data_IF_543074766813
#
_entry.id   IF_543074766813
#
_cell.length_a   1.000
_cell.length_b   1.000
_cell.length_c   1.000
_cell.angle_alpha   90.00
_cell.angle_beta   90.00
_cell.angle_gamma   90.00
#
_symmetry.space_group_name_H-M   'P 1'
#
loop_
_entity.id
_entity.type
_entity.pdbx_description
1 polymer ?
#
# COMPACT_ATOMS: atom_id res chain seq x y z
N UNK A 1 10.23 -2.71 13.20
CA UNK A 1 10.05 -2.09 11.62
C UNK A 1 8.57 -1.83 11.12
N UNK A 2 8.90 -1.16 10.21
CA UNK A 2 7.09 -0.83 9.70
C UNK A 2 6.61 -1.65 8.48
N UNK A 3 5.69 -2.28 8.49
CA UNK A 3 5.19 -3.36 8.26
C UNK A 3 5.45 -3.31 6.98
N UNK A 4 5.39 -3.81 5.65
CA UNK A 4 5.59 -3.99 4.24
C UNK A 4 4.60 -5.09 3.50
N UNK A 5 4.24 -4.91 2.20
CA UNK A 5 3.30 -5.63 1.49
C UNK A 5 3.00 -5.44 0.11
N UNK A 6 3.27 -6.39 -0.38
CA UNK A 6 3.23 -5.83 -2.35
C UNK A 6 1.53 -5.69 -2.31
N UNK A 7 1.11 -4.88 -2.72
CA UNK A 7 -0.65 -4.84 -3.41
C UNK A 7 -1.15 -5.53 -4.15
N UNK A 8 -0.71 -6.77 -4.97
CA UNK A 8 -1.10 -8.48 -4.60
C UNK A 8 -1.49 -8.81 -3.86
N UNK A 9 -1.26 -8.70 -3.01
CA UNK A 9 -1.05 -9.36 -1.82
C UNK A 9 -2.60 -8.95 -0.50
N UNK A 10 -2.49 -7.56 -0.87
CA UNK A 10 -3.55 -6.72 -0.13
C UNK A 10 -4.49 -7.34 -0.76
N UNK A 11 -5.06 -7.37 -2.36
CA UNK A 11 -6.10 -7.55 -3.40
C UNK A 11 -6.33 -9.02 -2.94
N UNK A 12 -5.57 -10.28 -2.68
CA UNK A 12 -5.40 -11.50 -2.42
C UNK A 12 -6.12 -11.40 -1.01
N UNK A 13 -5.41 -10.67 0.27
CA UNK A 13 -5.77 -10.88 1.68
C UNK A 13 -7.15 -10.34 1.47
N UNK A 14 -7.85 -9.41 1.22
CA UNK A 14 -8.86 -8.33 1.02
C UNK A 14 -9.88 -8.84 0.22
N UNK A 15 -10.11 -9.43 -0.73
CA UNK A 15 -11.04 -9.95 -1.63
C UNK A 15 -11.13 -8.63 -2.63
N UNK A 16 -10.59 -7.56 -2.24
CA UNK A 16 -11.54 -6.22 -3.31
C UNK A 16 -10.35 -6.03 -4.52
N UNK A 17 -11.44 -5.36 -5.62
CA UNK A 17 -10.96 -5.13 -6.59
C UNK A 17 -10.00 -4.49 -7.03
N UNK A 18 -8.84 -4.33 -7.38
CA UNK A 18 -7.11 -3.82 -7.69
C UNK A 18 -8.02 -2.73 -7.62
N UNK A 19 -8.65 -2.02 -8.25
CA UNK A 19 -9.14 -0.48 -8.38
C UNK A 19 -9.67 0.64 -7.21
N UNK A 20 -10.09 -0.52 -6.52
CA UNK A 20 -10.44 -0.16 -5.05
C UNK A 20 -9.46 -0.29 -4.04
N UNK A 21 -8.85 -1.21 -4.16
CA UNK A 21 -7.35 -1.02 -3.75
C UNK A 21 -6.24 -0.19 -3.71
N UNK A 22 -6.19 0.34 -5.25
CA UNK A 22 -5.45 1.22 -5.61
C UNK A 22 -6.10 2.67 -4.71
N UNK A 23 -7.56 2.61 -4.87
CA UNK A 23 -7.99 4.02 -4.10
C UNK A 23 -7.80 4.33 -3.49
N UNK A 24 -8.02 3.49 -1.99
CA UNK A 24 -7.40 3.23 -0.73
C UNK A 24 -6.37 3.60 -0.77
N UNK A 25 -5.17 2.95 -1.17
CA UNK A 25 -3.64 3.31 -1.15
C UNK A 25 -3.30 4.81 -1.75
N UNK A 26 -4.18 4.96 -2.66
CA UNK A 26 -3.74 6.50 -3.03
C UNK A 26 -4.07 7.29 -2.00
N UNK A 27 -5.69 7.23 -1.33
CA UNK A 27 -5.97 8.14 -0.18
C UNK A 27 -5.08 7.72 1.02
N UNK A 28 -4.74 6.85 1.71
CA UNK A 28 -3.59 6.48 2.75
C UNK A 28 -2.36 7.28 2.87
N UNK A 29 -1.69 6.77 1.28
CA UNK A 29 -0.60 7.73 0.71
C UNK A 29 -0.55 9.44 0.80
N UNK A 30 -1.66 9.86 0.50
CA UNK A 30 -1.79 10.94 0.98
C UNK A 30 -1.87 11.81 1.93
N UNK A 31 -2.56 10.61 2.75
CA UNK A 31 -2.99 11.11 4.20
C UNK A 31 -1.07 11.09 4.73
N UNK A 32 0.30 10.37 3.89
CA UNK A 32 1.07 10.19 4.75
C UNK A 32 1.26 9.19 5.35
N UNK A 33 0.24 8.19 5.05
CA UNK A 33 0.08 6.79 6.18
C UNK A 33 1.66 5.98 5.83
N UNK A 34 1.32 5.95 4.22
CA UNK A 34 2.09 5.23 3.60
C UNK A 34 3.12 5.71 2.40
N UNK A 35 3.62 4.83 1.58
CA UNK A 35 4.51 5.20 0.52
C UNK A 35 4.45 3.62 -0.28
N UNK A 36 4.27 4.20 -1.82
CA UNK A 36 4.12 3.06 -2.75
C UNK A 36 5.69 3.52 -3.33
N UNK A 37 6.49 2.08 -3.38
CA UNK A 37 7.42 2.03 -3.89
C UNK A 37 7.42 0.76 -5.11
N UNK A 38 7.98 1.47 -6.40
CA UNK A 38 7.93 0.45 -7.34
C UNK A 38 9.15 -0.30 -7.29
N UNK A 39 9.02 -2.21 -7.24
CA UNK A 39 9.85 -2.91 -7.14
C UNK A 39 9.32 -3.70 -8.88
N UNK A 40 10.29 -4.03 -9.56
CA UNK A 40 10.06 -4.41 -10.88
C UNK A 40 8.17 -4.12 -11.35
N UNK A 41 7.98 -5.10 -11.99
CA UNK A 41 6.18 -5.07 -12.30
C UNK A 41 5.52 -5.00 -11.06
N UNK A 42 5.63 -4.92 -10.05
CA UNK A 42 5.08 -4.84 -8.42
C UNK A 42 4.72 -3.41 -7.67
N UNK A 43 3.83 -2.93 -7.33
CA UNK A 43 3.84 -1.91 -6.15
C UNK A 43 4.11 -2.88 -4.61
N UNK A 44 5.21 -1.91 -4.17
CA UNK A 44 5.33 -2.98 -2.92
C UNK A 44 4.66 -1.05 -1.77
N UNK A 45 3.99 -1.79 -0.70
CA UNK A 45 3.51 -0.75 0.06
C UNK A 45 4.03 -0.86 1.47
N UNK A 46 4.96 0.26 1.39
CA UNK A 46 5.34 0.61 2.89
C UNK A 46 4.77 1.67 4.00
N UNK A 47 4.85 1.41 5.33
CA UNK A 47 4.21 1.80 6.40
C UNK A 47 5.23 3.07 6.86
N UNK A 48 4.86 4.46 6.71
CA UNK A 48 5.69 5.27 7.45
C UNK A 48 5.32 4.98 8.79
N UNK A 49 6.32 5.66 9.33
CA UNK A 49 6.18 5.71 10.90
C UNK A 49 5.85 7.33 11.13
N UNK A 50 4.39 7.21 11.78
CA UNK A 50 3.90 8.35 12.64
C UNK A 50 5.23 9.14 13.21
N UNK A 51 5.36 10.01 13.04
CA UNK A 51 6.40 10.85 13.85
C UNK A 51 5.22 11.01 15.19
N UNK A 52 5.22 10.01 16.15
CA UNK A 52 4.65 10.69 17.24
C UNK A 52 5.80 11.83 17.63
#
# INVERSE_FOLDING_TARGET
>A
MGGSAFQKQIVEKTGFSKAKVNEILSALEKNGVIEKVKVGRSQLIVMKKMKQ
#
